data_IF_666829997899
#
_entry.id   IF_666829997899
#
_cell.length_a   1.000
_cell.length_b   1.000
_cell.length_c   1.000
_cell.angle_alpha   90.00
_cell.angle_beta   90.00
_cell.angle_gamma   90.00
#
_symmetry.space_group_name_H-M   'P 1'
#
loop_
_entity.id
_entity.type
_entity.pdbx_description
1 polymer ?
#
# COMPACT_ATOMS: atom_id res chain seq x y z
N UNK A 1 -4.85 4.51 -10.41
CA UNK A 1 -5.12 4.91 -9.46
C UNK A 1 -3.89 5.08 -8.68
N UNK A 2 -3.90 5.67 -7.64
CA UNK A 2 -3.25 6.01 -6.86
C UNK A 2 -4.14 5.51 -5.17
N UNK A 3 -2.74 4.62 -4.11
CA UNK A 3 -3.04 3.93 -3.07
C UNK A 3 -1.94 4.52 -2.12
N UNK A 4 -2.50 5.37 -1.62
CA UNK A 4 -1.57 6.06 -0.33
C UNK A 4 -1.45 5.48 1.16
N UNK A 5 -0.16 4.79 1.56
CA UNK A 5 -0.16 3.66 2.76
C UNK A 5 0.76 5.00 3.76
N UNK A 6 0.09 4.73 5.22
CA UNK A 6 0.99 5.06 6.32
C UNK A 6 0.41 4.52 7.01
N UNK A 7 1.63 4.36 7.79
CA UNK A 7 1.37 3.51 9.51
C UNK A 7 2.13 4.85 10.48
N UNK A 8 1.46 5.37 11.30
CA UNK A 8 1.74 6.11 13.21
C UNK A 8 1.06 5.31 13.84
N UNK A 9 2.62 5.07 14.37
CA UNK A 9 2.03 4.55 16.18
C UNK A 9 0.40 3.19 15.61
N UNK A 10 1.44 2.21 15.37
CA UNK A 10 0.69 1.31 14.97
C UNK A 10 -1.29 1.26 14.10
N UNK A 11 -1.20 2.73 13.87
CA UNK A 11 -2.57 3.02 12.85
C UNK A 11 -2.42 2.92 11.67
N UNK A 12 -2.75 1.56 10.70
CA UNK A 12 -2.47 2.17 9.05
C UNK A 12 -3.67 2.86 9.04
N UNK A 13 -3.19 3.61 8.04
CA UNK A 13 -4.05 4.33 7.29
C UNK A 13 -4.15 4.50 5.45
N UNK A 14 -4.79 4.19 4.91
CA UNK A 14 -4.77 3.98 3.39
C UNK A 14 -6.09 4.91 2.71
N UNK A 15 -5.56 5.81 1.92
CA UNK A 15 -6.15 6.58 1.05
C UNK A 15 -6.08 5.86 -0.29
N UNK A 16 -7.28 5.66 -0.76
CA UNK A 16 -7.12 5.12 -2.61
C UNK A 16 -7.88 6.65 -3.47
N UNK A 17 -7.01 7.10 -4.48
CA UNK A 17 -7.31 8.18 -5.24
C UNK A 17 -7.84 7.74 -6.49
N UNK A 18 -8.20 8.45 -7.53
CA UNK A 18 -8.59 8.55 -8.98
C UNK A 18 -8.01 9.77 -9.25
N UNK A 19 -7.19 9.41 -10.53
CA UNK A 19 -6.36 10.59 -10.98
C UNK A 19 -7.65 10.86 -12.14
N UNK A 20 -8.04 12.43 -12.90
CA UNK A 20 -8.56 12.21 -13.89
C UNK A 20 -7.17 13.24 -15.18
N UNK A 21 -8.41 13.20 -16.20
CA UNK A 21 -7.82 13.55 -17.33
C UNK A 21 -6.99 15.51 -17.02
N UNK A 22 -7.48 16.28 -16.09
CA UNK A 22 -6.54 16.83 -15.54
C UNK A 22 -5.61 16.94 -14.61
N UNK A 23 -5.38 15.65 -14.29
CA UNK A 23 -4.50 14.78 -13.11
C UNK A 23 -5.00 15.78 -11.30
N UNK A 24 -5.91 15.73 -11.55
CA UNK A 24 -6.72 16.06 -10.40
C UNK A 24 -6.60 15.10 -9.67
N UNK A 25 -6.78 15.01 -8.46
CA UNK A 25 -7.07 13.63 -7.68
C UNK A 25 -8.03 13.29 -6.57
N UNK A 26 -9.44 12.59 -6.62
CA UNK A 26 -10.17 12.54 -6.30
C UNK A 26 -9.98 11.02 -5.28
N UNK A 27 -10.37 11.38 -4.00
CA UNK A 27 -10.32 10.01 -2.79
C UNK A 27 -11.57 9.51 -3.40
N UNK A 28 -11.68 8.31 -3.45
CA UNK A 28 -12.74 6.95 -3.59
C UNK A 28 -12.91 6.59 -2.03
N UNK A 29 -11.88 5.72 -1.99
CA UNK A 29 -11.43 5.11 -0.75
C UNK A 29 -11.25 5.54 0.76
N UNK A 30 -10.91 5.48 1.68
CA UNK A 30 -10.36 5.66 3.02
C UNK A 30 -10.89 4.57 4.19
N UNK A 31 -9.37 3.98 4.49
CA UNK A 31 -9.23 2.79 5.42
C UNK A 31 -8.41 2.67 6.56
N UNK A 32 -8.92 2.89 7.44
CA UNK A 32 -7.99 2.88 8.57
C UNK A 32 -8.23 1.64 9.60
N UNK A 33 -7.05 1.04 10.37
CA UNK A 33 -6.91 0.15 11.22
C UNK A 33 -5.81 0.16 11.84
N UNK A 34 -6.26 -0.04 13.16
CA UNK A 34 -5.07 -0.42 14.82
C UNK A 34 -4.59 -1.55 14.19
N UNK A 35 -3.18 -2.14 14.54
CA UNK A 35 -2.80 -3.40 14.13
C UNK A 35 -3.38 -4.07 15.60
N UNK A 36 -2.94 -5.54 15.13
CA UNK A 36 -3.22 -6.24 16.35
C UNK A 36 -1.65 -6.24 17.08
N UNK A 37 -2.04 -6.47 19.00
CA UNK A 37 -0.80 -6.39 19.60
C UNK A 37 0.22 -7.27 18.97
N UNK A 38 -0.02 -8.66 17.90
CA UNK A 38 0.95 -9.52 17.43
C UNK A 38 1.29 -8.81 16.10
N UNK A 39 1.00 -8.11 15.51
CA UNK A 39 1.23 -6.88 14.52
C UNK A 39 2.08 -5.92 14.96
N UNK A 40 1.90 -5.42 15.91
CA UNK A 40 2.98 -4.24 16.23
C UNK A 40 3.85 -4.92 16.54
N UNK A 41 4.68 -6.22 16.45
CA UNK A 41 5.78 -6.56 16.81
C UNK A 41 6.59 -7.02 15.46
N UNK A 42 5.76 -6.39 14.09
CA UNK A 42 6.47 -6.86 12.75
C UNK A 42 7.63 -5.60 12.61
N UNK A 43 8.51 -5.80 12.63
CA UNK A 43 9.50 -5.19 11.87
C UNK A 43 8.81 -4.02 10.70
N UNK A 44 9.42 -2.68 10.39
CA UNK A 44 8.77 -1.31 9.64
C UNK A 44 8.46 -2.14 8.39
N UNK A 45 9.18 -2.89 7.51
CA UNK A 45 9.21 -3.39 6.86
C UNK A 45 8.05 -4.15 6.69
N UNK A 46 7.81 -5.05 7.35
CA UNK A 46 6.85 -5.99 7.59
C UNK A 46 5.15 -5.54 7.69
N UNK A 47 5.29 -4.50 8.70
CA UNK A 47 4.25 -3.38 8.55
C UNK A 47 3.74 -2.79 7.29
N UNK A 48 4.59 -2.35 6.67
CA UNK A 48 4.33 -1.55 5.19
C UNK A 48 3.42 -2.88 4.08
N UNK A 49 4.56 -3.91 4.15
CA UNK A 49 3.81 -5.29 3.78
C UNK A 49 2.52 -5.54 3.92
N UNK A 50 2.56 -5.48 5.17
CA UNK A 50 1.36 -6.41 5.71
C UNK A 50 -0.16 -5.02 5.41
N UNK A 51 0.53 -3.83 5.49
CA UNK A 51 -0.51 -2.41 5.30
C UNK A 51 -1.47 -3.00 4.06
N UNK A 52 -0.29 -2.78 3.09
CA UNK A 52 -0.51 -3.33 1.53
C UNK A 52 -1.42 -4.51 1.43
N UNK A 53 -1.11 -5.50 1.93
CA UNK A 53 -1.95 -6.71 1.71
C UNK A 53 -3.44 -6.37 1.80
N UNK A 54 -3.05 -5.73 3.24
CA UNK A 54 -4.26 -5.61 4.03
C UNK A 54 -5.27 -4.55 3.19
N UNK A 55 -5.02 -3.76 2.26
CA UNK A 55 -6.02 -2.21 1.80
C UNK A 55 -6.29 -3.28 0.46
N UNK A 56 -5.27 -4.04 -0.28
CA UNK A 56 -5.46 -5.18 -1.33
C UNK A 56 -6.82 -5.72 -1.54
N UNK A 57 -6.83 -6.11 -0.28
CA UNK A 57 -7.70 -7.38 0.08
C UNK A 57 -9.20 -6.71 0.45
N UNK A 58 -9.03 -5.69 0.66
CA UNK A 58 -10.41 -4.77 1.75
C UNK A 58 -11.26 -3.97 -0.09
N UNK A 59 -10.07 -3.57 -0.88
CA UNK A 59 -10.28 -3.40 -1.94
C UNK A 59 -10.10 -3.99 -3.48
N UNK A 60 -10.32 -5.01 -3.42
CA UNK A 60 -10.33 -5.77 -4.28
C UNK A 60 -10.69 -5.63 -5.54
N UNK A 61 -12.46 -5.56 -5.48
CA UNK A 61 -13.51 -5.75 -6.24
C UNK A 61 -13.17 -4.12 -6.91
N UNK A 62 -12.69 -3.11 -6.41
CA UNK A 62 -12.76 -1.87 -7.16
C UNK A 62 -10.88 -1.92 -7.88
N UNK A 63 -10.13 -2.08 -7.26
CA UNK A 63 -8.44 -2.13 -7.87
C UNK A 63 -8.40 -3.11 -8.44
N UNK A 64 -8.62 -4.36 -8.79
CA UNK A 64 -8.33 -5.48 -9.33
C UNK A 64 -7.97 -5.29 -11.13
N UNK A 65 -9.13 -4.66 -11.51
CA UNK A 65 -8.69 -4.29 -13.45
C UNK A 65 -8.16 -3.39 -13.46
N UNK A 66 -7.46 -2.25 -12.49
CA UNK A 66 -6.61 -0.70 -12.76
C UNK A 66 -5.23 -1.76 -12.14
N UNK A 67 -4.37 -0.43 -13.55
CA UNK A 67 -2.85 -0.23 -12.67
C UNK A 67 -2.86 0.94 -11.43
N UNK A 68 -2.17 0.84 -10.30
CA UNK A 68 -2.11 0.82 -9.08
C UNK A 68 -0.86 1.78 -8.25
N UNK A 69 -0.47 2.37 -8.14
CA UNK A 69 0.86 3.38 -7.56
C UNK A 69 0.91 3.50 -6.17
N UNK A 70 1.42 2.73 -5.82
CA UNK A 70 1.58 2.91 -4.32
C UNK A 70 2.77 3.77 -3.81
N UNK A 71 1.77 4.79 -3.13
CA UNK A 71 2.52 6.00 -2.66
C UNK A 71 3.09 5.68 -0.94
N UNK A 72 4.08 5.70 -0.69
CA UNK A 72 4.61 5.03 0.76
C UNK A 72 5.99 5.77 0.81
N UNK A 73 6.75 5.63 2.09
CA UNK A 73 7.97 6.17 2.64
C UNK A 73 8.59 4.56 2.16
N UNK A 74 8.58 3.94 2.47
CA UNK A 74 9.11 2.46 1.84
C UNK A 74 8.53 1.63 0.95
N UNK A 75 8.76 0.65 0.55
CA UNK A 75 8.78 -0.17 -0.56
C UNK A 75 7.64 -1.17 -0.26
N UNK A 76 6.30 -1.56 -0.20
CA UNK A 76 5.74 -2.51 0.65
C UNK A 76 5.87 -3.69 -0.27
N UNK A 77 6.69 -3.61 -1.50
CA UNK A 77 6.25 -4.76 -2.86
C UNK A 77 7.42 -5.72 -2.37
N UNK A 78 8.44 -4.87 -1.92
CA UNK A 78 9.96 -5.29 -1.81
C UNK A 78 10.39 -6.06 -0.91
N UNK A 79 10.01 -6.36 0.22
CA UNK A 79 10.26 -7.42 1.21
C UNK A 79 9.52 -8.61 1.04
N UNK A 80 8.32 -8.67 0.47
CA UNK A 80 7.91 -9.77 0.02
C UNK A 80 8.36 -10.66 -1.12
N UNK A 81 8.72 -10.09 -2.27
CA UNK A 81 9.50 -10.31 -3.26
C UNK A 81 11.06 -11.15 -3.21
N UNK A 82 11.55 -10.27 -2.16
CA UNK A 82 13.43 -10.23 -1.98
C UNK A 82 13.47 -11.55 -0.94
N UNK A 83 12.58 -11.81 -0.48
CA UNK A 83 12.49 -13.11 1.18
C UNK A 83 11.46 -14.29 0.53
N UNK A 84 10.88 -14.32 -0.06
CA UNK A 84 9.35 -15.19 -0.51
C UNK A 84 9.35 -16.60 0.37
N UNK A 85 11.15 -17.10 0.43
CA UNK A 85 11.01 -18.78 0.74
C UNK A 85 10.98 -18.52 2.35
N UNK A 86 11.70 -17.43 3.24
CA UNK A 86 11.66 -17.55 4.38
C UNK A 86 10.94 -17.44 5.39
N UNK A 87 9.68 -17.15 5.10
CA UNK A 87 8.61 -17.40 5.85
C UNK A 87 6.92 -17.64 4.94
N UNK A 88 6.34 -18.77 5.30
CA UNK A 88 4.53 -19.19 5.38
C UNK A 88 4.26 -17.58 4.56
N UNK A 89 4.46 -16.99 5.65
CA UNK A 89 3.46 -15.64 5.92
C UNK A 89 3.91 -14.57 4.36
N UNK A 90 5.21 -14.53 4.40
CA UNK A 90 5.77 -14.03 3.03
C UNK A 90 4.91 -14.53 1.67
N UNK A 91 5.02 -15.82 1.64
CA UNK A 91 4.56 -16.77 0.97
C UNK A 91 3.55 -16.22 0.13
N UNK A 92 2.73 -16.13 1.14
CA UNK A 92 0.99 -16.26 1.36
C UNK A 92 0.68 -14.71 0.91
N UNK A 93 1.53 -13.70 1.16
CA UNK A 93 1.55 -12.06 1.11
C UNK A 93 1.85 -12.12 -0.59
N UNK A 94 3.04 -13.04 -0.70
CA UNK A 94 3.55 -12.80 -2.13
C UNK A 94 1.92 -13.17 -3.24
N UNK A 95 1.70 -14.16 -2.79
CA UNK A 95 0.36 -15.00 -3.51
C UNK A 95 -0.72 -13.72 -3.40
N UNK A 96 -1.32 -13.16 -2.39
CA UNK A 96 -1.84 -12.38 -2.70
C UNK A 96 -1.67 -11.23 -3.23
N UNK A 97 -0.50 -10.52 -3.67
CA UNK A 97 0.04 -9.15 -4.49
C UNK A 97 -0.42 -9.42 -5.86
N UNK A 98 0.10 -10.31 -6.48
CA UNK A 98 0.72 -10.86 -7.69
C UNK A 98 -0.74 -10.54 -8.74
N UNK A 99 -1.56 -10.48 -7.90
CA UNK A 99 -2.83 -11.01 -8.74
C UNK A 99 -3.54 -9.17 -9.34
N UNK A 100 -2.40 -8.29 -8.43
CA UNK A 100 -2.64 -6.90 -8.83
C UNK A 100 -1.75 -6.15 -9.80
N UNK A 101 -2.29 -5.36 -10.26
CA UNK A 101 -0.85 -4.52 -11.27
C UNK A 101 -0.06 -3.05 -10.43
N UNK A 102 0.63 -3.77 -9.52
CA UNK A 102 0.99 -2.61 -8.56
C UNK A 102 2.25 -1.83 -8.72
N UNK A 103 2.50 -1.12 -8.62
CA UNK A 103 4.19 0.04 -8.41
C UNK A 103 4.11 0.29 -7.80
N UNK A 104 5.21 1.37 -7.20
CA UNK A 104 5.44 1.80 -6.43
C UNK A 104 6.24 3.07 -6.59
N UNK A 105 5.93 3.71 -5.25
CA UNK A 105 6.36 5.41 -6.21
C UNK A 105 6.79 5.92 -4.58
N UNK A 106 7.75 6.66 -4.55
CA UNK A 106 8.54 6.77 -3.40
C UNK A 106 7.70 8.63 -2.86
N UNK A 107 7.64 9.22 -1.63
CA UNK A 107 6.64 9.52 -1.33
C UNK A 107 7.43 10.64 -1.79
N UNK A 108 8.54 10.50 -1.30
CA UNK A 108 9.57 12.17 -1.54
C UNK A 108 9.65 12.46 -3.55
N UNK A 109 9.25 11.71 -4.01
CA UNK A 109 9.44 12.33 -5.92
C UNK A 109 7.79 12.52 -5.70
N UNK A 110 7.27 12.25 -5.51
CA UNK A 110 5.99 12.75 -5.64
C UNK A 110 5.34 14.03 -4.93
N UNK A 111 6.13 14.61 -3.69
CA UNK A 111 6.37 15.45 -3.00
C UNK A 111 6.57 16.81 -4.20
N UNK A 112 7.64 16.68 -5.16
CA UNK A 112 7.96 17.27 -6.46
C UNK A 112 6.63 17.74 -7.30
N UNK A 113 6.24 17.09 -6.85
CA UNK A 113 4.56 16.90 -8.16
C UNK A 113 3.25 17.91 -7.62
N UNK A 114 1.85 18.00 -7.77
CA UNK A 114 0.50 17.75 -7.08
C UNK A 114 0.77 17.45 -5.85
N UNK A 115 1.32 16.36 -5.29
CA UNK A 115 0.73 15.80 -4.09
C UNK A 115 1.78 16.92 -2.97
N UNK A 116 2.97 17.40 -3.32
CA UNK A 116 3.43 18.65 -2.38
C UNK A 116 2.31 19.13 -1.42
N UNK A 117 0.85 19.26 -2.31
CA UNK A 117 -0.19 20.54 -1.48
C UNK A 117 -1.22 19.51 -0.49
N UNK A 118 -0.83 18.20 -0.33
CA UNK A 118 -1.80 17.42 0.39
C UNK A 118 -0.70 17.97 2.36
#
# INVERSE_FOLDING_TARGET
MLLYLSIIKDVVRNTLAQEDNDKNESAVYYLSKRLHDYETRYTPKEKSSFALVWAVQKLRHVILPFQVWIVARMDPLKYPFEKPALSGRLSKWLILLVEFDLKYMARKTIKGCAISNF
#
